data_IF_289394211197
#
_entry.id   IF_289394211197
#
_cell.length_a   1.000
_cell.length_b   1.000
_cell.length_c   1.000
_cell.angle_alpha   90.00
_cell.angle_beta   90.00
_cell.angle_gamma   90.00
#
_symmetry.space_group_name_H-M   'P 1'
#
loop_
_entity.id
_entity.type
_entity.pdbx_description
1 polymer ?
#
# COMPACT_ATOMS: atom_id res chain seq x y z
N UNK A 1 -6.14 -10.64 9.41
CA UNK A 1 -7.05 -10.70 8.94
C UNK A 1 -7.23 -9.86 7.78
N UNK A 2 -7.20 -10.47 6.83
CA UNK A 2 -7.40 -10.47 5.27
C UNK A 2 -8.82 -8.84 4.95
N UNK A 3 -8.54 -7.61 5.11
CA UNK A 3 -9.47 -7.05 5.03
C UNK A 3 -9.94 -6.49 3.89
N UNK A 4 -10.70 -7.34 3.01
CA UNK A 4 -11.26 -7.74 1.93
C UNK A 4 -10.98 -6.33 0.82
N UNK A 5 -10.08 -6.78 0.05
CA UNK A 5 -9.59 -5.04 -0.94
C UNK A 5 -11.26 -4.85 -1.80
N UNK A 6 -11.83 -6.10 -2.27
CA UNK A 6 -12.75 -6.37 -2.86
C UNK A 6 -13.93 -5.82 -2.04
N UNK A 7 -14.63 -6.05 -1.32
CA UNK A 7 -15.77 -5.24 -0.49
C UNK A 7 -15.14 -3.35 -0.40
N UNK A 8 -14.09 -3.33 -0.11
CA UNK A 8 -13.76 -2.00 0.05
C UNK A 8 -13.72 -1.22 -1.75
N UNK A 9 -13.57 -1.85 -2.36
CA UNK A 9 -13.81 -1.34 -3.66
C UNK A 9 -15.17 -1.45 -3.98
N UNK A 10 -16.02 -2.37 -3.74
CA UNK A 10 -17.85 -2.04 -3.57
C UNK A 10 -18.15 -1.04 -2.83
N UNK A 11 -17.88 -0.72 -2.30
CA UNK A 11 -18.15 0.72 -1.06
C UNK A 11 -17.29 1.76 -1.84
N UNK A 12 -16.50 1.84 -2.13
CA UNK A 12 -15.86 3.25 -2.80
C UNK A 12 -16.54 3.41 -3.98
N UNK A 13 -17.27 2.15 -4.85
CA UNK A 13 -17.62 2.38 -6.38
C UNK A 13 -19.60 2.74 -6.34
N UNK A 14 -19.81 2.19 -4.78
CA UNK A 14 -21.47 2.72 -4.42
C UNK A 14 -21.84 3.99 -3.87
N UNK A 15 -20.42 4.53 -3.20
CA UNK A 15 -20.38 5.64 -2.63
C UNK A 15 -20.23 7.02 -3.45
N UNK A 16 -19.01 6.66 -4.70
CA UNK A 16 -18.57 6.92 -5.38
C UNK A 16 -17.36 8.32 -4.66
N UNK A 17 -16.84 7.58 -3.70
CA UNK A 17 -15.87 8.32 -3.32
C UNK A 17 -14.62 8.04 -3.37
N UNK A 18 -13.47 8.61 -3.35
CA UNK A 18 -12.36 8.56 -3.65
C UNK A 18 -11.55 8.08 -3.26
N UNK A 19 -11.57 8.44 -1.47
CA UNK A 19 -10.89 7.93 -0.26
C UNK A 19 -11.36 7.22 0.90
N UNK A 20 -11.31 6.04 1.37
CA UNK A 20 -11.91 5.66 2.12
C UNK A 20 -11.46 5.56 3.46
N UNK A 21 -11.17 6.57 4.73
CA UNK A 21 -10.29 6.07 5.91
C UNK A 21 -11.22 4.75 6.47
N UNK A 22 -10.39 3.80 6.70
CA UNK A 22 -10.32 2.29 7.34
C UNK A 22 -10.38 2.67 8.91
N UNK A 23 -11.44 2.66 9.88
CA UNK A 23 -11.55 2.76 11.11
C UNK A 23 -11.81 1.04 12.04
N UNK A 24 -10.79 1.42 13.40
CA UNK A 24 -10.90 0.06 13.99
C UNK A 24 -12.15 0.06 14.87
N UNK A 25 -12.20 -0.61 15.67
CA UNK A 25 -14.13 -0.95 16.47
C UNK A 25 -13.89 0.23 17.57
N UNK A 26 -12.81 0.87 18.03
CA UNK A 26 -12.50 1.99 19.13
C UNK A 26 -12.86 3.21 18.15
N UNK A 27 -13.31 3.50 16.95
CA UNK A 27 -13.58 4.44 16.09
C UNK A 27 -12.16 5.41 15.67
N UNK A 28 -10.46 4.86 15.57
CA UNK A 28 -9.47 4.73 15.51
C UNK A 28 -9.75 5.22 14.54
N UNK A 29 -8.46 5.75 13.27
CA UNK A 29 -8.30 5.83 12.41
C UNK A 29 -6.98 4.73 11.83
N UNK A 30 -7.23 4.07 11.38
CA UNK A 30 -6.06 2.39 11.31
C UNK A 30 -5.83 2.37 9.79
N UNK A 31 -5.88 2.98 8.87
CA UNK A 31 -5.96 3.05 7.58
C UNK A 31 -6.36 4.14 6.50
N UNK A 32 -5.74 4.51 5.14
CA UNK A 32 -6.80 5.04 4.37
C UNK A 32 -6.84 4.34 3.14
N UNK A 33 -7.45 3.61 2.03
CA UNK A 33 -7.65 3.20 1.17
C UNK A 33 -8.17 4.16 -0.18
N UNK A 34 -7.38 4.27 -0.98
CA UNK A 34 -7.84 5.29 -2.68
C UNK A 34 -8.30 4.41 -3.67
N UNK A 35 -9.55 5.02 -4.34
CA UNK A 35 -9.89 3.69 -5.49
C UNK A 35 -8.84 3.58 -6.54
N UNK A 36 -7.95 4.71 -6.50
CA UNK A 36 -6.18 4.64 -7.52
C UNK A 36 -5.73 3.80 -7.45
N UNK A 37 -5.53 3.23 -5.95
CA UNK A 37 -4.84 2.01 -6.09
C UNK A 37 -5.14 0.79 -6.37
N UNK A 38 -6.69 0.28 -6.09
CA UNK A 38 -7.70 -0.15 -6.35
C UNK A 38 -7.42 -0.55 -8.04
N UNK A 39 -7.51 0.38 -8.80
CA UNK A 39 -8.10 0.34 -10.04
C UNK A 39 -6.48 -0.22 -10.78
N UNK A 40 -5.31 0.45 -9.81
CA UNK A 40 -3.98 0.26 -10.02
C UNK A 40 -3.96 -1.37 -10.02
N UNK A 41 -3.98 -2.13 -9.16
CA UNK A 41 -3.99 -3.38 -8.71
C UNK A 41 -5.03 -4.35 -9.35
N UNK A 42 -5.86 -3.85 -10.17
CA UNK A 42 -6.51 -4.43 -11.12
C UNK A 42 -5.97 -4.46 -12.51
N UNK A 43 -5.28 -3.48 -13.03
CA UNK A 43 -4.78 -3.22 -14.40
C UNK A 43 -3.36 -3.93 -14.46
N UNK A 44 -2.34 -4.03 -13.05
CA UNK A 44 -1.43 -4.54 -12.97
C UNK A 44 -1.16 -5.87 -12.31
N UNK A 45 -2.00 -6.69 -12.81
CA UNK A 45 -1.49 -8.10 -12.03
C UNK A 45 -0.19 -8.86 -12.20
N UNK A 46 0.91 -8.70 -12.85
CA UNK A 46 2.09 -8.92 -12.49
C UNK A 46 3.06 -8.10 -11.95
N UNK A 47 2.30 -7.10 -11.54
CA UNK A 47 3.10 -5.83 -10.44
C UNK A 47 4.18 -6.72 -9.54
N UNK A 48 5.45 -5.94 -9.63
CA UNK A 48 6.14 -6.73 -8.53
C UNK A 48 6.34 -6.48 -6.84
N UNK A 49 4.97 -6.63 -6.16
CA UNK A 49 4.53 -6.22 -4.83
C UNK A 49 5.28 -7.39 -4.05
N UNK A 50 5.44 -6.93 -2.64
CA UNK A 50 5.80 -7.75 -1.24
C UNK A 50 4.57 -8.45 -0.65
N UNK A 51 4.92 -9.22 0.11
CA UNK A 51 3.50 -9.97 0.46
C UNK A 51 2.44 -8.58 1.41
N UNK A 52 2.63 -7.43 1.61
CA UNK A 52 2.20 -6.61 2.20
C UNK A 52 1.60 -5.54 0.63
N UNK A 53 1.94 -6.22 -0.56
CA UNK A 53 0.90 -5.57 -1.33
C UNK A 53 1.87 -4.01 -1.98
N UNK A 54 3.22 -3.83 -1.37
CA UNK A 54 3.33 -2.58 -1.79
C UNK A 54 4.68 -2.98 -2.96
N UNK A 55 5.29 -2.08 -3.65
CA UNK A 55 6.25 -1.99 -4.50
C UNK A 55 7.17 -1.76 -4.49
N UNK A 56 7.77 -3.40 -4.85
CA UNK A 56 9.36 -3.55 -4.53
C UNK A 56 10.14 -2.30 -5.23
N UNK A 57 11.13 -2.43 -4.59
CA UNK A 57 12.57 -1.17 -4.80
C UNK A 57 13.52 -1.90 -4.53
N UNK A 58 14.92 -1.21 -5.24
CA UNK A 58 15.70 -1.88 -4.90
C UNK A 58 17.02 -0.03 -4.99
N UNK A 59 17.84 0.07 -3.87
CA UNK A 59 18.89 1.24 -4.42
C UNK A 59 20.35 0.58 -4.38
N UNK A 60 21.31 0.96 -4.72
CA UNK A 60 22.95 0.57 -4.81
C UNK A 60 23.36 1.60 -3.69
N UNK A 61 24.19 1.04 -2.96
CA UNK A 61 25.09 1.36 -2.12
C UNK A 61 26.42 1.20 -2.23
N UNK A 62 27.06 2.21 -2.15
CA UNK A 62 28.94 2.40 -2.09
C UNK A 62 29.15 1.04 -1.07
N UNK A 63 30.67 1.10 -0.98
CA UNK A 63 31.65 0.05 -0.28
C UNK A 63 32.48 0.96 1.12
N UNK A 64 31.76 2.18 0.58
CA UNK A 64 32.75 3.30 1.45
C UNK A 64 32.36 2.51 3.55
N UNK A 65 32.50 2.75 4.16
CA UNK A 65 32.65 2.70 5.47
C UNK A 65 31.32 3.45 6.16
N UNK A 66 30.99 4.12 5.24
CA UNK A 66 29.16 5.18 5.90
C UNK A 66 28.30 4.03 5.17
N UNK A 67 28.62 2.93 4.06
CA UNK A 67 27.63 2.52 3.71
C UNK A 67 26.38 1.55 3.90
N UNK A 68 26.98 1.06 5.36
CA UNK A 68 26.02 0.39 5.77
C UNK A 68 24.83 1.38 6.86
N UNK A 69 25.18 2.60 6.96
CA UNK A 69 24.82 3.51 7.76
C UNK A 69 23.63 4.31 7.02
N UNK A 70 24.09 4.58 5.84
CA UNK A 70 23.42 4.87 4.65
C UNK A 70 22.08 3.73 3.57
N UNK A 71 22.67 2.32 3.97
CA UNK A 71 21.35 1.55 4.12
C UNK A 71 20.67 1.73 4.71
N UNK A 72 20.78 1.83 6.48
CA UNK A 72 19.74 1.34 7.57
C UNK A 72 18.83 3.29 7.36
N UNK A 73 19.50 4.10 6.16
CA UNK A 73 18.28 5.59 6.47
C UNK A 73 17.95 4.87 4.96
N UNK A 74 17.66 4.43 4.08
CA UNK A 74 16.76 4.16 3.31
C UNK A 74 15.54 3.45 3.22
#
# INVERSE_FOLDING_TARGET
>A
QTTDLEAAAEILQQHKIEKLPVVDSNYRLVGLITYKDITKAKDKPYASKDEQGRLRVAAGIGVTFDSVERAAAL
#
